data_IF_384194013441
#
_entry.id   IF_384194013441
#
_cell.length_a   1.000
_cell.length_b   1.000
_cell.length_c   1.000
_cell.angle_alpha   90.00
_cell.angle_beta   90.00
_cell.angle_gamma   90.00
#
_symmetry.space_group_name_H-M   'P 1'
#
loop_
_entity.id
_entity.type
_entity.pdbx_description
1 polymer ?
#
# COMPACT_ATOMS: atom_id res chain seq x y z
N UNK A 1 0.11 12.04 -21.17
CA UNK A 1 1.40 12.42 -20.53
C UNK A 1 2.62 11.76 -21.00
N UNK A 2 3.19 12.80 -21.82
CA UNK A 2 4.62 12.72 -22.14
C UNK A 2 5.55 12.52 -20.87
N UNK A 3 6.98 11.89 -21.13
CA UNK A 3 7.76 10.97 -20.22
C UNK A 3 8.31 12.37 -19.47
N UNK A 4 9.05 13.50 -19.73
CA UNK A 4 9.50 14.84 -19.70
C UNK A 4 7.99 15.28 -18.07
N UNK A 5 6.58 15.25 -18.46
CA UNK A 5 5.66 15.92 -17.89
C UNK A 5 5.79 14.98 -16.52
N UNK A 6 5.72 13.45 -16.63
CA UNK A 6 5.60 12.20 -16.09
C UNK A 6 7.01 12.79 -14.79
N UNK A 7 7.87 13.10 -15.76
CA UNK A 7 9.29 12.91 -14.42
C UNK A 7 9.27 14.02 -13.90
N UNK A 8 8.64 15.05 -14.07
CA UNK A 8 8.18 16.71 -13.61
C UNK A 8 7.55 16.23 -12.20
N UNK A 9 6.02 15.95 -12.55
CA UNK A 9 5.28 15.56 -11.44
C UNK A 9 5.68 14.20 -10.29
N UNK A 10 6.52 13.11 -10.48
CA UNK A 10 7.37 12.11 -9.66
C UNK A 10 8.31 13.21 -8.84
N UNK A 11 8.94 14.03 -9.42
CA UNK A 11 9.72 14.86 -8.94
C UNK A 11 8.95 15.87 -7.69
N UNK A 12 8.23 16.23 -8.47
CA UNK A 12 7.09 17.69 -7.24
C UNK A 12 6.63 16.47 -6.12
N UNK A 13 6.06 15.34 -6.32
CA UNK A 13 5.48 14.36 -5.32
C UNK A 13 6.69 14.17 -4.55
N UNK A 14 7.33 13.89 -4.74
CA UNK A 14 8.79 13.57 -3.82
C UNK A 14 9.20 14.30 -2.78
N UNK A 15 9.01 16.02 -3.31
CA UNK A 15 9.41 17.30 -2.40
C UNK A 15 8.16 17.19 -1.56
N UNK A 16 6.99 17.35 -2.23
CA UNK A 16 5.76 17.09 -1.16
C UNK A 16 5.73 16.24 -0.24
N UNK A 17 6.12 14.78 0.11
CA UNK A 17 5.88 13.98 0.58
C UNK A 17 7.43 13.75 1.62
N UNK A 18 8.53 14.59 1.30
CA UNK A 18 9.44 15.13 2.23
C UNK A 18 9.19 16.10 3.59
N UNK A 19 8.19 16.79 2.51
CA UNK A 19 7.47 18.11 3.81
C UNK A 19 6.44 17.81 4.38
N UNK A 20 6.04 16.65 4.32
CA UNK A 20 4.90 15.87 5.01
C UNK A 20 3.52 16.05 4.30
N UNK A 21 3.77 17.01 3.50
CA UNK A 21 2.26 17.39 2.56
C UNK A 21 1.81 16.55 1.66
N UNK A 22 0.97 15.45 2.32
CA UNK A 22 0.25 14.47 1.74
C UNK A 22 -0.55 14.71 0.65
N UNK A 23 -2.07 15.58 1.40
CA UNK A 23 -2.80 16.39 0.26
C UNK A 23 -2.38 16.86 -0.63
N UNK A 24 -1.79 17.86 -0.78
CA UNK A 24 -1.07 18.54 -2.44
C UNK A 24 -0.34 17.31 -3.19
N UNK A 25 -0.07 16.07 -2.38
CA UNK A 25 0.75 15.12 -3.53
C UNK A 25 -0.18 14.39 -4.26
N UNK A 26 -1.43 14.13 -2.86
CA UNK A 26 -2.24 13.24 -3.75
C UNK A 26 -2.96 13.92 -5.20
N UNK A 27 -2.99 15.16 -4.86
CA UNK A 27 -3.54 15.95 -6.13
C UNK A 27 -2.62 16.01 -7.25
N UNK A 28 -1.63 15.87 -7.00
CA UNK A 28 -0.52 15.59 -8.50
C UNK A 28 -0.79 13.75 -8.74
N UNK A 29 -0.69 13.16 -7.40
CA UNK A 29 -0.78 11.28 -7.98
C UNK A 29 -2.02 11.36 -8.38
N UNK A 30 -3.36 11.82 -8.42
CA UNK A 30 -4.69 11.77 -9.11
C UNK A 30 -4.53 12.07 -10.50
N UNK A 31 -3.31 12.77 -11.18
CA UNK A 31 -3.47 13.38 -12.40
C UNK A 31 -2.34 12.06 -12.72
N UNK A 32 -1.70 11.32 -12.26
CA UNK A 32 -1.02 9.98 -12.75
C UNK A 32 -1.97 8.84 -13.55
N UNK A 33 -1.91 8.19 -14.50
CA UNK A 33 -2.68 7.11 -14.51
C UNK A 33 -1.26 5.92 -14.43
N UNK A 34 -1.79 5.60 -12.77
CA UNK A 34 -0.53 4.78 -12.05
C UNK A 34 -0.57 3.63 -12.57
N UNK A 35 -1.47 2.95 -13.11
CA UNK A 35 -1.81 1.51 -13.44
C UNK A 35 -0.62 1.37 -15.07
N UNK A 36 0.04 2.70 -15.26
CA UNK A 36 0.58 2.62 -16.20
C UNK A 36 2.21 2.95 -15.82
N UNK A 37 2.38 2.99 -14.35
CA UNK A 37 3.67 2.80 -13.38
C UNK A 37 4.13 1.85 -13.16
N UNK A 38 5.62 1.70 -13.83
CA UNK A 38 6.22 0.13 -13.91
C UNK A 38 6.95 0.01 -12.31
N UNK A 39 7.58 0.94 -12.03
CA UNK A 39 8.73 1.10 -10.72
C UNK A 39 7.29 0.69 -9.58
N UNK A 40 7.81 -0.40 -8.74
CA UNK A 40 7.01 -0.76 -7.65
C UNK A 40 7.24 0.03 -6.73
N UNK A 41 8.55 0.61 -6.24
CA UNK A 41 8.81 1.71 -5.79
C UNK A 41 8.18 2.71 -5.42
N UNK A 42 8.03 3.58 -6.63
CA UNK A 42 7.06 4.44 -6.52
C UNK A 42 5.76 4.28 -6.94
N UNK A 43 5.04 3.04 -7.34
CA UNK A 43 4.11 2.40 -6.81
C UNK A 43 3.50 2.35 -4.76
N UNK A 44 4.44 2.07 -4.58
CA UNK A 44 4.50 1.57 -3.08
C UNK A 44 3.91 3.25 -2.35
N UNK A 45 5.01 4.07 -2.94
CA UNK A 45 5.31 5.64 -2.72
C UNK A 45 3.47 6.14 -2.59
N UNK A 46 3.02 5.97 -4.16
CA UNK A 46 1.71 6.53 -4.03
C UNK A 46 0.72 5.99 -3.46
N UNK A 47 0.83 4.62 -3.39
CA UNK A 47 0.09 4.05 -2.61
C UNK A 47 -0.04 4.63 -0.59
N UNK A 48 1.13 5.06 -0.51
CA UNK A 48 1.65 5.53 0.89
C UNK A 48 0.84 7.38 0.64
N UNK A 49 0.62 7.59 -0.18
CA UNK A 49 -0.12 9.23 -0.06
C UNK A 49 -1.35 9.04 -0.33
N UNK A 50 -1.76 7.84 -0.34
CA UNK A 50 -3.11 7.37 -0.72
C UNK A 50 -3.78 7.11 1.06
N UNK A 51 -2.96 6.33 1.45
CA UNK A 51 -3.15 6.05 2.65
C UNK A 51 -3.24 6.72 4.15
N UNK A 52 -2.23 7.76 3.86
CA UNK A 52 -2.30 9.06 4.53
C UNK A 52 -3.05 10.01 4.58
N UNK A 53 -4.19 9.69 3.50
CA UNK A 53 -5.11 10.72 3.16
C UNK A 53 -6.51 10.23 3.33
N UNK A 54 -6.26 8.59 4.43
CA UNK A 54 -7.30 7.37 4.31
C UNK A 54 -8.03 7.60 3.17
N UNK A 55 -7.60 7.29 2.13
CA UNK A 55 -7.98 6.64 0.68
C UNK A 55 -7.71 5.24 0.81
N UNK A 56 -8.12 4.33 1.74
CA UNK A 56 -7.58 2.91 1.76
C UNK A 56 -7.95 2.05 0.95
N UNK A 57 -9.23 2.08 -0.11
CA UNK A 57 -9.29 1.16 -1.08
C UNK A 57 -8.22 1.97 -2.47
N UNK A 58 -8.12 3.29 -2.64
CA UNK A 58 -7.47 3.57 -4.14
C UNK A 58 -5.66 2.86 -3.35
N UNK A 59 -5.29 3.20 -2.03
CA UNK A 59 -4.08 2.46 -1.87
C UNK A 59 -3.90 0.79 -1.84
N UNK A 60 -4.96 0.38 -1.73
CA UNK A 60 -4.74 -1.51 -1.53
C UNK A 60 -4.93 -1.54 -3.14
N UNK A 61 -5.33 -1.18 -3.67
CA UNK A 61 -5.86 -1.38 -5.69
C UNK A 61 -4.43 -0.76 -5.91
N UNK A 62 -3.41 0.00 -5.88
CA UNK A 62 -2.31 0.67 -5.94
C UNK A 62 -1.41 -0.19 -5.30
N UNK A 63 -1.18 -0.84 -3.95
CA UNK A 63 -0.23 -2.12 -3.57
C UNK A 63 -0.41 -3.49 -4.68
N UNK A 64 -1.98 -3.59 -4.60
CA UNK A 64 -2.46 -4.61 -5.13
C UNK A 64 -1.47 -4.83 -7.12
N UNK A 65 -1.37 -4.17 -7.78
CA UNK A 65 -0.73 -4.01 -9.02
C UNK A 65 0.51 -3.81 -8.62
N UNK A 66 1.03 -3.58 -7.48
CA UNK A 66 2.51 -3.60 -7.11
C UNK A 66 2.66 -5.10 -6.74
N UNK A 67 2.04 -5.67 -6.07
CA UNK A 67 2.60 -7.09 -5.85
C UNK A 67 2.11 -7.63 -6.96
N UNK A 68 1.57 -7.36 -7.78
CA UNK A 68 1.45 -8.37 -9.23
C UNK A 68 2.57 -8.56 -9.92
N UNK A 69 3.19 -7.62 -9.76
CA UNK A 69 4.48 -7.03 -11.05
C UNK A 69 5.44 -8.09 -10.11
N UNK A 70 5.60 -7.48 -8.42
CA UNK A 70 6.35 -8.94 -7.64
C UNK A 70 5.70 -9.32 -6.30
N UNK A 71 5.48 -10.49 -7.16
CA UNK A 71 4.51 -11.38 -6.18
C UNK A 71 5.32 -12.47 -5.23
N UNK A 72 6.58 -12.01 -5.14
CA UNK A 72 7.08 -12.42 -4.24
C UNK A 72 7.60 -11.29 -2.95
N UNK A 73 6.92 -10.48 -2.86
CA UNK A 73 7.42 -9.03 -2.15
C UNK A 73 6.43 -9.22 -0.72
N UNK A 74 7.24 -10.04 -0.04
CA UNK A 74 6.31 -10.16 1.63
C UNK A 74 6.34 -8.57 2.07
N UNK A 75 6.83 -7.93 1.42
CA UNK A 75 6.89 -6.69 2.25
C UNK A 75 5.26 -5.93 1.56
N UNK A 76 5.03 -5.73 0.40
CA UNK A 76 3.96 -5.59 -0.04
C UNK A 76 2.63 -6.47 0.73
N UNK A 77 2.64 -7.85 0.85
CA UNK A 77 1.99 -8.55 1.50
C UNK A 77 1.51 -7.97 3.05
N UNK A 78 2.63 -7.68 3.69
CA UNK A 78 2.13 -7.18 5.08
C UNK A 78 2.00 -5.40 4.64
N UNK A 79 1.45 -4.74 3.91
CA UNK A 79 1.05 -3.16 3.90
C UNK A 79 0.10 -4.03 3.24
N UNK A 80 -0.55 -5.00 2.55
CA UNK A 80 -1.90 -4.92 1.75
C UNK A 80 -3.15 -5.62 3.16
N UNK A 81 -2.36 -6.22 4.10
CA UNK A 81 -2.67 -7.08 5.40
C UNK A 81 -3.21 -5.58 6.38
N UNK A 82 -2.20 -4.65 6.55
CA UNK A 82 -2.68 -3.86 7.15
C UNK A 82 -3.27 -2.85 6.73
N UNK A 83 -3.67 -2.94 5.36
CA UNK A 83 -4.38 -1.71 4.67
C UNK A 83 -5.89 -2.33 5.07
N UNK A 84 -5.84 -3.95 4.91
CA UNK A 84 -7.23 -4.63 4.90
C UNK A 84 -7.96 -4.23 6.16
N UNK A 85 -7.06 -4.43 7.38
CA UNK A 85 -7.29 -4.05 8.88
C UNK A 85 -7.73 -2.98 8.87
N UNK A 86 -7.02 -1.94 8.28
CA UNK A 86 -7.57 -0.29 8.30
C UNK A 86 -9.01 -0.14 7.83
N UNK A 87 -9.38 -1.02 6.56
CA UNK A 87 -10.87 -0.69 6.16
C UNK A 87 -11.78 -2.01 7.27
N UNK A 88 -11.09 -1.94 7.83
CA UNK A 88 -11.29 -3.04 8.90
C UNK A 88 -12.52 -4.74 8.20
N UNK A 89 -11.70 -5.06 6.60
CA UNK A 89 -11.59 -6.34 6.09
C UNK A 89 -11.25 -7.26 6.61
N UNK A 90 -11.62 -8.02 7.81
CA UNK A 90 -10.66 -9.15 8.45
C UNK A 90 -10.55 -10.39 7.42
N UNK A 91 -11.30 -10.83 6.40
CA UNK A 91 -11.77 -11.72 5.89
C UNK A 91 -10.58 -11.43 4.59
N UNK A 92 -10.25 -10.59 3.79
CA UNK A 92 -9.19 -10.03 3.33
C UNK A 92 -7.56 -9.94 4.06
N UNK A 93 -8.13 -9.41 5.33
CA UNK A 93 -6.07 -9.33 5.59
C UNK A 93 -5.80 -10.97 6.16
N UNK A 94 -6.65 -11.95 6.64
CA UNK A 94 -6.39 -12.70 6.84
C UNK A 94 -6.18 -13.45 5.56
N UNK A 95 -6.93 -13.26 4.48
CA UNK A 95 -6.01 -14.32 3.41
C UNK A 95 -4.16 -13.50 3.09
N UNK A 96 -4.91 -12.36 2.85
CA UNK A 96 -2.58 -11.59 2.89
C UNK A 96 -2.12 -12.42 3.74
N UNK A 97 -2.61 -12.34 4.96
CA UNK A 97 -1.64 -12.83 5.99
C UNK A 97 -1.36 -14.44 5.96
N UNK A 98 -2.45 -14.95 5.42
CA UNK A 98 -1.33 -16.81 5.18
C UNK A 98 -0.43 -16.65 4.09
N UNK A 99 -0.55 -16.15 3.11
CA UNK A 99 0.08 -15.48 2.28
C UNK A 99 1.56 -15.21 2.27
N UNK A 100 1.61 -14.43 3.41
CA UNK A 100 2.42 -13.76 4.14
C UNK A 100 3.57 -14.26 4.99
N UNK A 101 2.47 -15.69 5.71
CA UNK A 101 3.38 -16.43 6.41
C UNK A 101 4.22 -17.35 5.32
N UNK A 102 3.25 -18.03 4.32
CA UNK A 102 3.75 -19.28 3.26
C UNK A 102 4.87 -18.33 2.67
N UNK A 103 5.54 -17.20 2.63
CA UNK A 103 6.48 -16.43 1.63
C UNK A 103 7.68 -16.12 3.30
N UNK A 104 7.01 -15.69 3.89
CA UNK A 104 8.37 -15.17 5.28
C UNK A 104 9.43 -16.34 6.06
N UNK A 105 8.41 -16.85 6.03
CA UNK A 105 8.80 -18.36 7.14
C UNK A 105 8.91 -17.80 8.96
N UNK A 106 9.93 -17.23 8.92
CA UNK A 106 10.00 -16.88 10.50
C UNK A 106 10.69 -15.34 10.60
N UNK A 107 9.77 -14.57 9.79
CA UNK A 107 9.59 -13.13 9.68
C UNK A 107 8.64 -12.46 11.33
N UNK A 108 9.28 -12.50 12.16
CA UNK A 108 8.83 -11.80 13.25
C UNK A 108 7.03 -10.86 12.86
N UNK A 109 7.45 -10.13 11.75
CA UNK A 109 6.03 -9.62 11.72
C UNK A 109 4.73 -10.40 11.40
N UNK A 110 4.93 -11.59 10.99
CA UNK A 110 3.86 -12.34 11.18
C UNK A 110 2.79 -12.71 12.20
N UNK A 111 3.64 -12.30 13.83
CA UNK A 111 2.86 -12.12 14.96
C UNK A 111 2.60 -10.84 15.69
N UNK A 112 3.11 -9.64 14.66
CA UNK A 112 2.26 -8.66 15.13
C UNK A 112 0.81 -8.64 14.46
N UNK A 113 0.74 -9.14 13.06
CA UNK A 113 -0.07 -9.14 12.07
C UNK A 113 -1.52 -9.94 12.78
N UNK A 114 -0.64 -11.28 13.35
CA UNK A 114 -1.78 -12.32 13.76
C UNK A 114 -2.64 -11.72 15.23
N UNK A 115 -1.63 -10.78 16.35
CA UNK A 115 -2.17 -10.34 17.02
C UNK A 115 -3.03 -9.44 17.09
N UNK A 116 -2.71 -8.35 15.23
CA UNK A 116 -3.66 -7.26 15.02
C UNK A 116 -4.94 -8.08 14.62
N UNK A 117 -4.68 -9.22 13.83
CA UNK A 117 -6.35 -9.60 13.60
C UNK A 117 -6.74 -10.53 14.04
N UNK A 118 -6.34 -10.53 15.47
CA UNK A 118 -7.22 -11.41 15.95
C UNK A 118 -7.94 -10.39 17.74
N UNK A 119 -7.42 -9.38 17.49
CA UNK A 119 -7.82 -8.01 18.30
C UNK A 119 -9.13 -7.71 17.49
N UNK A 120 -9.11 -7.34 16.17
CA UNK A 120 -10.41 -7.22 15.23
C UNK A 120 -11.54 -7.88 15.64
N UNK A 121 -10.89 -8.71 15.32
CA UNK A 121 -12.04 -10.41 15.63
C UNK A 121 -12.92 -10.01 16.68
N UNK A 122 -12.38 -9.38 17.76
CA UNK A 122 -12.66 -9.72 19.52
C UNK A 122 -13.66 -8.40 19.17
N UNK A 123 -13.04 -7.20 18.97
CA UNK A 123 -14.00 -5.81 18.70
C UNK A 123 -15.23 -6.34 17.56
N UNK A 124 -15.30 -7.23 16.98
CA UNK A 124 -16.35 -7.25 15.87
C UNK A 124 -17.89 -7.97 17.19
N UNK A 125 -17.13 -8.44 18.15
CA UNK A 125 -18.19 -9.15 19.39
C UNK A 125 -19.39 -8.06 19.68
#
# INVERSE_FOLDING_TARGET
MDKYEFNIKVEQIKKLVNKGDFETAMKIADTIDWRRVRSTSLLTMISQIYEKNAEYQDAKDILLLAYERAPLGKGLLYKLTDLALRENNIQEAEAYYREFCELSGDDPRQYLLRFLISGRRRMRR
#
